data_IF_276491625679
#
_entry.id   IF_276491625679
#
_cell.length_a   1.000
_cell.length_b   1.000
_cell.length_c   1.000
_cell.angle_alpha   90.00
_cell.angle_beta   90.00
_cell.angle_gamma   90.00
#
_symmetry.space_group_name_H-M   'P 1'
#
loop_
_entity.id
_entity.type
_entity.pdbx_description
1 polymer ?
#
# COMPACT_ATOMS: atom_id res chain seq x y z
N UNK A 1 -7.46 -6.57 -18.92
CA UNK A 1 -8.25 -6.46 -17.44
C UNK A 1 -7.05 -6.03 -16.43
N UNK A 2 -7.16 -4.99 -16.29
CA UNK A 2 -6.62 -4.21 -15.01
C UNK A 2 -7.07 -5.07 -13.92
N UNK A 3 -5.84 -5.60 -13.35
CA UNK A 3 -6.44 -5.92 -11.87
C UNK A 3 -7.27 -5.39 -10.87
N UNK A 4 -7.91 -5.13 -9.75
CA UNK A 4 -8.79 -4.12 -9.69
C UNK A 4 -7.73 -4.09 -8.52
N UNK A 5 -7.23 -4.79 -7.66
CA UNK A 5 -6.47 -5.24 -6.24
C UNK A 5 -5.01 -4.34 -6.67
N UNK A 6 -4.37 -4.12 -8.01
CA UNK A 6 -3.39 -3.34 -8.25
C UNK A 6 -3.62 -1.75 -7.76
N UNK A 7 -2.62 -1.40 -7.59
CA UNK A 7 -2.50 -0.17 -6.84
C UNK A 7 -0.70 0.24 -7.23
N UNK A 8 -0.81 1.68 -7.40
CA UNK A 8 0.45 2.16 -7.37
C UNK A 8 0.42 3.44 -5.84
N UNK A 9 1.75 3.16 -5.21
CA UNK A 9 1.73 3.78 -3.68
C UNK A 9 2.68 4.64 -3.85
N UNK A 10 2.38 5.83 -4.10
CA UNK A 10 3.16 6.77 -3.72
C UNK A 10 3.61 7.12 -2.30
N UNK A 11 5.10 7.71 -2.40
CA UNK A 11 5.60 7.75 -0.82
C UNK A 11 6.87 8.33 -0.66
N UNK A 12 6.60 10.26 -0.68
CA UNK A 12 8.00 11.00 -0.28
C UNK A 12 7.84 11.65 -2.25
N UNK A 13 8.99 10.71 -2.69
CA UNK A 13 9.28 11.17 -4.31
C UNK A 13 9.38 9.63 -5.16
N UNK A 14 9.23 8.95 -4.42
CA UNK A 14 8.99 7.37 -4.50
C UNK A 14 7.47 6.60 -5.17
N UNK A 15 7.57 5.83 -6.13
CA UNK A 15 6.29 5.47 -6.21
C UNK A 15 6.79 3.33 -6.65
N UNK A 16 6.06 2.88 -5.85
CA UNK A 16 6.25 1.36 -5.83
C UNK A 16 4.88 1.27 -6.28
N UNK A 17 5.23 0.14 -6.99
CA UNK A 17 3.56 -0.81 -7.24
C UNK A 17 3.37 -2.13 -6.13
N UNK A 18 1.87 -2.12 -5.91
CA UNK A 18 1.71 -3.39 -5.16
C UNK A 18 -0.05 -3.79 -5.33
N UNK A 19 0.02 -4.89 -4.82
CA UNK A 19 -1.35 -5.39 -4.72
C UNK A 19 -1.69 -5.73 -3.04
N UNK A 20 -3.71 -4.81 -2.84
CA UNK A 20 -4.26 -5.20 -2.27
C UNK A 20 -4.51 -6.75 -1.60
N UNK A 21 -3.79 -7.20 -0.61
CA UNK A 21 -4.47 -8.98 -0.44
C UNK A 21 -5.14 -8.88 0.54
N UNK A 22 -5.77 -8.03 1.30
CA UNK A 22 -6.86 -7.98 1.71
C UNK A 22 -7.46 -6.08 2.66
N UNK A 23 -9.02 -6.23 2.86
CA UNK A 23 -9.50 -4.85 3.52
C UNK A 23 -10.13 -5.57 4.51
N UNK A 24 -9.64 -4.89 6.03
CA UNK A 24 -9.39 -5.32 7.22
C UNK A 24 -10.54 -3.48 8.00
N UNK A 25 -11.30 -4.48 8.77
CA UNK A 25 -12.48 -3.24 9.60
C UNK A 25 -12.89 -2.62 8.98
N UNK A 26 -13.79 -3.29 8.21
CA UNK A 26 -14.98 -2.22 7.26
C UNK A 26 -14.61 -1.38 5.96
N UNK A 27 -13.13 -1.36 5.58
CA UNK A 27 -12.67 -0.16 4.91
C UNK A 27 -11.52 0.57 5.94
N UNK A 28 -11.78 0.81 6.99
CA UNK A 28 -10.41 1.32 7.51
C UNK A 28 -9.20 0.63 7.62
N UNK A 29 -8.59 -0.20 7.01
CA UNK A 29 -7.41 -1.01 7.21
C UNK A 29 -7.89 -1.37 5.38
N UNK A 30 -6.22 -2.04 5.24
CA UNK A 30 -6.25 -2.62 4.37
C UNK A 30 -4.58 -3.45 4.21
N UNK A 31 -4.42 -4.59 3.71
CA UNK A 31 -2.99 -5.05 3.59
C UNK A 31 -2.60 -4.87 2.37
N UNK A 32 -1.38 -4.59 1.73
CA UNK A 32 -1.03 -4.17 1.12
C UNK A 32 0.58 -4.96 0.72
N UNK A 33 0.89 -5.52 -0.62
CA UNK A 33 1.97 -6.37 -0.52
C UNK A 33 2.59 -5.42 -1.86
N UNK A 34 3.84 -5.22 -1.55
CA UNK A 34 4.66 -4.34 -2.65
C UNK A 34 5.53 -5.58 -3.53
N UNK A 35 6.14 -5.04 -4.64
CA UNK A 35 6.40 -5.47 -5.48
C UNK A 35 8.00 -5.97 -5.29
N UNK A 36 8.67 -6.89 -4.98
CA UNK A 36 9.87 -7.53 -4.52
C UNK A 36 10.97 -6.95 -5.29
N UNK A 37 10.75 -6.82 -6.71
CA UNK A 37 11.92 -6.37 -7.77
C UNK A 37 12.19 -5.01 -7.13
N UNK A 38 11.22 -4.21 -6.27
CA UNK A 38 11.53 -2.62 -6.25
C UNK A 38 12.64 -2.54 -5.14
N UNK A 39 13.99 -2.76 -4.90
CA UNK A 39 15.39 -2.74 -3.99
C UNK A 39 15.18 -1.68 -3.21
N UNK A 40 13.74 -0.79 -2.64
CA UNK A 40 14.51 0.57 -2.42
C UNK A 40 13.65 0.33 -1.26
N UNK A 41 14.39 0.97 -0.04
CA UNK A 41 13.54 0.97 1.49
C UNK A 41 12.09 0.99 1.76
N UNK A 42 12.52 -0.27 3.07
CA UNK A 42 11.73 -0.89 3.60
C UNK A 42 10.39 0.40 4.10
N UNK A 43 9.08 -0.02 4.06
CA UNK A 43 8.57 1.18 5.08
C UNK A 43 8.46 0.88 6.54
N UNK A 44 7.87 2.05 6.86
CA UNK A 44 8.62 1.67 8.44
C UNK A 44 6.79 2.50 8.77
N UNK A 45 6.73 1.52 10.14
CA UNK A 45 5.03 2.24 10.87
C UNK A 45 5.39 3.71 11.07
N UNK A 46 3.96 4.39 11.05
CA UNK A 46 4.10 5.87 10.72
C UNK A 46 4.08 6.20 9.88
N UNK A 47 4.57 5.80 9.02
CA UNK A 47 5.22 6.57 7.22
C UNK A 47 3.65 6.58 6.66
N UNK A 48 3.05 7.78 6.07
CA UNK A 48 2.44 7.90 4.96
C UNK A 48 2.80 8.09 3.54
N UNK A 49 1.49 7.56 2.80
CA UNK A 49 1.87 7.46 1.38
C UNK A 49 0.46 7.93 0.98
N UNK A 50 0.43 7.84 0.22
CA UNK A 50 -0.75 7.70 -1.08
C UNK A 50 -1.18 7.11 -2.21
N UNK A 51 -2.16 6.04 -1.41
CA UNK A 51 -2.60 4.32 -2.40
C UNK A 51 -3.63 5.32 -4.22
N UNK A 52 -2.28 5.31 -5.09
CA UNK A 52 -3.15 5.58 -6.41
C UNK A 52 -4.11 4.16 -6.93
N UNK A 53 -5.34 4.06 -7.05
CA UNK A 53 -6.20 2.70 -7.50
C UNK A 53 -5.84 2.80 -9.24
N UNK A 54 -6.18 1.82 -9.39
CA UNK A 54 -6.35 1.15 -11.36
C UNK A 54 -7.43 2.41 -11.97
N UNK A 55 -8.53 2.67 -11.09
CA UNK A 55 -9.14 4.13 -11.78
C UNK A 55 -8.54 5.56 -11.82
N UNK A 56 -7.54 5.68 -11.60
CA UNK A 56 -6.95 6.56 -11.36
C UNK A 56 -7.42 7.27 -10.04
N UNK A 57 -8.19 6.70 -8.33
CA UNK A 57 -8.84 7.78 -7.41
C UNK A 57 -7.56 7.45 -6.58
N UNK A 58 -7.23 8.20 -6.15
CA UNK A 58 -6.22 8.37 -4.47
C UNK A 58 -6.75 8.60 -3.55
N UNK A 59 -6.11 7.66 -2.60
CA UNK A 59 -6.43 7.52 -1.44
C UNK A 59 -5.31 7.81 -0.17
N UNK A 60 -5.21 8.80 0.71
CA UNK A 60 -4.10 8.96 1.46
C UNK A 60 -4.09 7.91 3.15
N UNK A 61 -2.92 7.26 3.30
CA UNK A 61 -2.77 5.72 4.17
C UNK A 61 -1.59 6.45 4.78
N UNK A 62 -1.62 5.73 6.25
CA UNK A 62 -0.09 5.88 6.99
C UNK A 62 0.16 4.10 7.15
N UNK A 63 1.06 3.47 6.80
CA UNK A 63 1.23 2.45 7.81
C UNK A 63 1.83 2.31 8.91
N UNK A 64 0.76 1.17 9.46
CA UNK A 64 0.27 1.26 10.73
C UNK A 64 1.88 -0.33 11.41
N UNK A 65 1.54 -1.15 10.20
CA UNK A 65 2.40 -2.26 10.81
C UNK A 65 3.06 -2.73 9.83
N UNK A 66 4.10 -3.43 9.64
CA UNK A 66 5.15 -4.46 8.50
C UNK A 66 4.58 -5.82 8.90
N UNK A 67 4.12 -6.51 8.07
CA UNK A 67 3.71 -7.92 8.55
C UNK A 67 4.88 -9.03 7.98
N UNK A 68 5.16 -10.01 8.77
CA UNK A 68 6.30 -10.77 8.44
C UNK A 68 5.60 -11.74 7.56
N UNK A 69 6.64 -11.18 6.52
CA UNK A 69 6.38 -12.32 5.10
C UNK A 69 6.35 -13.54 5.41
N UNK A 70 4.95 -14.49 5.42
CA UNK A 70 4.74 -15.64 5.74
C UNK A 70 5.11 -16.60 4.95
N UNK A 71 5.03 -16.07 3.49
CA UNK A 71 5.32 -16.76 2.19
C UNK A 71 5.48 -16.38 0.80
N UNK A 72 6.36 -15.83 0.79
CA UNK A 72 7.13 -14.46 0.00
C UNK A 72 7.62 -13.53 0.32
N UNK A 73 9.05 -13.38 -0.48
CA UNK A 73 10.29 -12.76 -0.33
C UNK A 73 10.22 -10.92 -0.70
N UNK A 74 8.60 -10.72 -0.60
CA UNK A 74 8.08 -9.33 -0.68
C UNK A 74 7.07 -8.93 1.04
N UNK A 75 7.30 -7.64 1.26
CA UNK A 75 7.12 -7.80 2.61
C UNK A 75 5.52 -7.26 2.55
N UNK A 76 4.98 -8.02 3.34
CA UNK A 76 3.25 -7.22 3.72
C UNK A 76 3.36 -6.08 4.43
N UNK A 77 2.02 -5.12 4.36
CA UNK A 77 1.82 -4.07 5.08
C UNK A 77 0.77 -3.85 5.23
N UNK A 78 0.58 -3.21 6.57
CA UNK A 78 -1.15 -2.83 7.13
C UNK A 78 -0.96 -1.62 6.77
N UNK A 79 -1.82 -0.80 6.36
CA UNK A 79 -2.36 0.40 6.12
C UNK A 79 -3.57 0.82 6.44
N UNK A 80 -3.09 2.59 7.20
CA UNK A 80 -4.98 2.75 7.83
C UNK A 80 -5.36 3.71 6.84
N UNK A 81 -6.17 3.97 6.05
CA UNK A 81 -7.14 4.65 5.66
C UNK A 81 -7.07 6.01 6.29
N UNK A 82 -6.68 7.32 6.05
CA UNK A 82 -6.76 8.74 6.61
C UNK A 82 -7.86 9.50 5.78
N UNK A 83 -8.07 9.51 4.40
CA UNK A 83 -8.67 9.78 4.14
C UNK A 83 -8.62 9.85 2.25
N UNK A 84 -9.14 10.91 1.48
CA UNK A 84 -9.21 10.82 -0.04
C UNK A 84 -8.01 11.81 -0.24
N UNK A 85 -7.06 10.99 -1.28
CA UNK A 85 -5.86 11.49 -1.73
C UNK A 85 -6.26 12.85 -2.57
N UNK A 86 -5.21 13.89 -3.29
CA UNK A 86 -5.59 14.42 -4.27
C UNK A 86 -6.15 15.69 -3.31
N UNK A 87 -4.79 16.62 -3.21
CA UNK A 87 -5.65 17.62 -4.06
C UNK A 87 -5.39 18.82 -5.48
#
# INVERSE_FOLDING_TARGET
MSDPNRVIAHYADRVRRGTITALEGGGGYLRLRLDPSDSDPELHAGQECELEMHDGARFRMTVTEALPAVDSAAGEFRLKLLGRGGR
#
